data_IF_784021702755
#
_entry.id   IF_784021702755
#
_cell.length_a   1.000
_cell.length_b   1.000
_cell.length_c   1.000
_cell.angle_alpha   90.00
_cell.angle_beta   90.00
_cell.angle_gamma   90.00
#
_symmetry.space_group_name_H-M   'P 1'
#
loop_
_entity.id
_entity.type
_entity.pdbx_description
1 polymer ?
#
# COMPACT_ATOMS: atom_id res chain seq x y z
N UNK A 1 -32.89 52.24 42.32
CA UNK A 1 -31.22 52.92 41.57
C UNK A 1 -31.86 52.60 40.12
N UNK A 2 -31.94 54.12 39.51
CA UNK A 2 -32.32 54.16 38.49
C UNK A 2 -31.63 54.31 37.22
N UNK A 3 -31.15 52.81 36.51
CA UNK A 3 -30.52 52.78 35.33
C UNK A 3 -31.48 54.09 34.35
N UNK A 4 -30.05 55.08 33.98
CA UNK A 4 -30.56 55.80 32.98
C UNK A 4 -30.71 54.96 31.53
N UNK A 5 -32.10 54.85 31.08
CA UNK A 5 -32.21 54.32 29.92
C UNK A 5 -32.10 54.32 28.85
N UNK A 6 -31.57 53.51 27.75
CA UNK A 6 -31.53 53.26 26.57
C UNK A 6 -32.07 54.68 25.86
N UNK A 7 -33.29 55.22 26.13
CA UNK A 7 -34.17 55.96 25.26
C UNK A 7 -33.19 57.48 25.43
N UNK A 8 -32.59 57.66 27.17
CA UNK A 8 -32.08 58.93 27.58
C UNK A 8 -31.03 58.96 26.36
N UNK A 9 -30.14 57.99 26.60
CA UNK A 9 -28.21 57.74 25.96
C UNK A 9 -28.40 58.32 24.35
N UNK A 10 -29.97 57.33 23.64
CA UNK A 10 -30.18 58.24 22.17
C UNK A 10 -30.56 59.36 22.15
N UNK A 11 -30.78 60.02 23.05
CA UNK A 11 -31.26 61.79 22.95
C UNK A 11 -30.28 62.46 23.01
N UNK A 12 -28.97 62.46 24.00
CA UNK A 12 -28.11 62.93 24.05
C UNK A 12 -27.35 63.31 23.22
N UNK A 13 -26.75 64.97 23.07
CA UNK A 13 -25.93 65.44 22.10
C UNK A 13 -25.14 66.11 22.68
N UNK A 14 -23.72 66.27 22.24
CA UNK A 14 -22.51 66.60 22.87
C UNK A 14 -22.56 68.29 23.18
N UNK A 15 -23.80 68.95 22.77
CA UNK A 15 -23.73 70.51 22.89
C UNK A 15 -24.76 70.68 24.24
N UNK A 16 -25.29 69.41 24.57
CA UNK A 16 -26.27 69.35 25.43
C UNK A 16 -25.49 68.76 26.41
N UNK A 17 -24.24 68.59 26.82
CA UNK A 17 -24.04 67.66 27.52
C UNK A 17 -22.98 68.20 28.53
N UNK A 18 -24.17 68.28 30.21
CA UNK A 18 -23.88 69.28 31.12
C UNK A 18 -22.53 68.61 31.97
N UNK A 19 -21.30 69.23 31.99
CA UNK A 19 -20.09 68.40 32.07
C UNK A 19 -20.20 68.81 33.66
N UNK A 20 -20.61 68.03 34.99
CA UNK A 20 -20.96 68.39 36.63
C UNK A 20 -20.46 67.03 37.22
N UNK A 21 -19.87 67.18 38.09
CA UNK A 21 -19.24 65.51 38.55
C UNK A 21 -20.43 65.38 39.06
N UNK A 22 -20.71 64.03 38.39
CA UNK A 22 -22.02 63.35 38.91
C UNK A 22 -21.92 62.74 40.19
N UNK A 23 -22.91 62.37 40.93
CA UNK A 23 -22.96 62.07 42.18
C UNK A 23 -22.36 60.77 42.37
N UNK A 24 -22.20 59.95 42.83
CA UNK A 24 -21.40 58.83 43.28
C UNK A 24 -22.38 57.72 43.10
N UNK A 25 -23.58 58.33 43.72
CA UNK A 25 -24.86 57.52 44.21
C UNK A 25 -25.87 57.38 43.08
N UNK A 26 -25.55 58.01 41.90
CA UNK A 26 -26.33 58.03 41.06
C UNK A 26 -25.45 57.18 39.59
N UNK A 27 -24.65 57.03 39.77
CA UNK A 27 -23.41 56.37 39.10
C UNK A 27 -23.94 54.75 38.88
N UNK A 28 -24.01 54.36 37.78
CA UNK A 28 -24.57 52.61 37.56
C UNK A 28 -23.33 52.36 37.82
N UNK A 29 -23.13 50.64 38.45
CA UNK A 29 -21.89 50.21 38.74
C UNK A 29 -21.15 49.41 37.43
N UNK A 30 -19.66 49.97 37.21
CA UNK A 30 -18.73 49.71 36.26
C UNK A 30 -18.96 48.58 35.96
N UNK A 31 -19.29 47.26 36.59
CA UNK A 31 -19.48 46.11 36.24
C UNK A 31 -21.54 45.58 36.31
N UNK A 32 -21.94 45.10 35.29
CA UNK A 32 -22.92 44.12 35.89
C UNK A 32 -22.42 42.85 35.76
N UNK A 33 -23.29 41.78 36.76
CA UNK A 33 -23.37 40.44 36.74
C UNK A 33 -23.85 40.01 35.45
N UNK A 34 -23.46 39.04 35.12
CA UNK A 34 -23.20 38.59 33.64
C UNK A 34 -24.70 37.47 33.27
N UNK A 35 -24.65 36.94 34.25
CA UNK A 35 -26.03 36.05 34.60
C UNK A 35 -27.25 36.88 34.93
N UNK A 36 -27.66 37.96 35.36
CA UNK A 36 -28.73 39.32 35.42
C UNK A 36 -28.95 39.73 33.78
N UNK A 37 -28.12 39.53 33.43
CA UNK A 37 -28.01 40.14 32.02
C UNK A 37 -28.95 38.65 30.81
N UNK A 38 -30.16 39.27 30.29
CA UNK A 38 -30.66 38.39 29.48
C UNK A 38 -29.83 38.11 28.08
N UNK A 39 -28.88 37.33 27.88
CA UNK A 39 -28.36 37.25 26.21
C UNK A 39 -29.46 37.46 25.24
N UNK A 40 -29.13 38.17 24.02
CA UNK A 40 -30.03 38.24 22.82
C UNK A 40 -29.44 37.20 22.03
N UNK A 41 -30.12 36.81 21.20
CA UNK A 41 -30.12 35.61 20.56
C UNK A 41 -29.73 35.89 19.09
N UNK A 42 -28.59 35.05 18.66
CA UNK A 42 -27.14 34.81 18.49
C UNK A 42 -26.89 33.47 17.42
N UNK A 43 -26.58 33.39 16.47
CA UNK A 43 -27.19 32.68 15.31
C UNK A 43 -25.26 31.90 15.46
N UNK A 44 -24.52 33.33 15.04
CA UNK A 44 -23.03 32.50 15.64
C UNK A 44 -22.21 33.47 15.80
N UNK A 45 -20.97 32.76 16.32
CA UNK A 45 -19.49 33.99 16.38
C UNK A 45 -18.60 33.96 15.60
N UNK A 46 -18.15 35.24 15.09
CA UNK A 46 -16.84 34.87 14.10
C UNK A 46 -15.49 35.65 14.49
N UNK A 47 -14.85 35.13 14.38
CA UNK A 47 -13.46 35.90 14.74
C UNK A 47 -12.85 36.43 13.63
N UNK A 48 -11.72 37.21 13.45
CA UNK A 48 -10.61 38.15 12.09
C UNK A 48 -9.84 38.25 13.00
N UNK A 49 -8.94 37.24 12.34
CA UNK A 49 -7.30 37.47 13.18
C UNK A 49 -6.17 37.19 12.13
N UNK A 50 -4.84 37.81 12.23
CA UNK A 50 -3.81 37.26 11.73
C UNK A 50 -3.62 35.82 11.99
N UNK A 51 -2.95 35.18 10.86
CA UNK A 51 -3.23 33.56 10.58
C UNK A 51 -1.63 33.27 11.07
N UNK A 52 -1.74 32.48 12.35
CA UNK A 52 -0.34 32.18 12.94
C UNK A 52 -0.79 30.71 13.24
N UNK A 53 -0.01 29.45 13.77
CA UNK A 53 0.18 28.58 14.28
C UNK A 53 -0.50 28.17 15.49
N UNK A 54 -0.03 29.09 16.44
CA UNK A 54 -0.75 29.12 18.03
C UNK A 54 -2.29 29.78 17.68
N UNK A 55 -2.51 30.62 17.19
CA UNK A 55 -3.66 31.13 17.04
C UNK A 55 -4.91 30.02 16.31
N UNK A 56 -4.14 29.74 15.12
CA UNK A 56 -5.24 28.58 14.39
C UNK A 56 -5.51 27.34 15.41
N UNK A 57 -4.33 26.65 16.08
CA UNK A 57 -4.37 25.87 17.38
C UNK A 57 -5.70 26.49 18.27
N UNK A 58 -5.62 27.65 18.81
CA UNK A 58 -6.84 28.32 19.69
C UNK A 58 -7.68 28.19 19.26
N UNK A 59 -8.12 28.61 18.26
CA UNK A 59 -9.81 28.49 17.40
C UNK A 59 -10.10 27.34 16.79
N UNK A 60 -9.02 26.60 16.89
CA UNK A 60 -9.53 25.33 16.34
C UNK A 60 -9.76 24.23 17.83
N UNK A 61 -9.17 24.54 18.45
CA UNK A 61 -9.84 24.13 19.81
C UNK A 61 -10.99 24.56 20.70
N UNK A 62 -11.54 26.16 20.37
CA UNK A 62 -12.73 26.58 20.54
C UNK A 62 -13.81 26.11 19.53
N UNK A 63 -13.65 25.07 18.87
CA UNK A 63 -14.41 24.64 17.81
C UNK A 63 -15.05 25.80 16.41
N UNK A 64 -13.97 26.90 16.32
CA UNK A 64 -14.28 27.60 15.33
C UNK A 64 -13.59 26.58 13.57
N UNK A 65 -14.70 27.32 12.67
CA UNK A 65 -14.02 26.93 11.56
C UNK A 65 -13.76 27.62 10.43
N UNK A 66 -12.49 27.62 9.83
CA UNK A 66 -12.19 28.57 8.70
C UNK A 66 -13.09 28.55 7.71
N UNK A 67 -13.29 30.03 7.16
CA UNK A 67 -14.68 30.30 6.03
C UNK A 67 -13.92 31.08 5.21
N UNK A 68 -12.65 32.01 5.67
CA UNK A 68 -11.95 32.86 4.61
C UNK A 68 -10.52 32.76 5.01
N UNK A 69 -9.29 33.31 4.17
CA UNK A 69 -8.58 33.04 4.43
C UNK A 69 -8.20 34.22 3.28
N UNK A 70 -7.69 35.38 3.90
CA UNK A 70 -6.53 36.07 2.59
C UNK A 70 -5.85 35.65 2.14
N UNK A 71 -5.69 36.10 0.70
CA UNK A 71 -4.37 36.05 -0.01
C UNK A 71 -3.07 36.88 -0.07
N UNK A 72 -3.45 38.11 0.13
CA UNK A 72 -2.36 38.92 0.52
C UNK A 72 -1.77 39.26 1.65
N UNK A 73 -1.33 38.94 2.51
CA UNK A 73 -0.50 39.40 4.11
C UNK A 73 -0.87 40.83 4.02
N UNK A 74 -0.62 41.06 5.33
CA UNK A 74 -1.12 42.59 5.69
C UNK A 74 0.07 43.36 5.64
N UNK A 75 0.17 44.14 5.28
CA UNK A 75 1.52 44.96 5.36
C UNK A 75 2.61 45.62 6.60
N UNK A 76 1.43 45.61 7.45
CA UNK A 76 2.12 45.55 8.79
C UNK A 76 2.53 44.70 9.93
N UNK A 77 1.95 43.61 9.64
CA UNK A 77 2.19 42.75 10.39
C UNK A 77 3.08 41.13 9.50
N UNK A 78 3.06 41.16 8.14
CA UNK A 78 3.12 39.97 7.24
C UNK A 78 2.32 38.83 7.37
N UNK A 79 1.00 39.13 8.08
CA UNK A 79 0.23 37.60 8.40
C UNK A 79 -1.09 37.71 7.64
N UNK A 80 -1.79 36.77 6.99
CA UNK A 80 -3.16 36.84 6.56
C UNK A 80 -4.21 36.77 7.48
N UNK A 81 -5.13 37.56 6.99
CA UNK A 81 -6.20 37.59 7.56
C UNK A 81 -7.07 36.36 7.24
N UNK A 82 -7.14 35.91 8.43
CA UNK A 82 -8.43 34.33 8.87
C UNK A 82 -9.76 34.53 9.20
N UNK A 83 -10.74 34.31 8.14
CA UNK A 83 -11.88 34.31 9.16
C UNK A 83 -12.69 33.27 9.94
N UNK A 84 -13.10 32.92 10.70
CA UNK A 84 -13.47 31.35 11.65
C UNK A 84 -14.58 31.78 11.98
N UNK A 85 -15.41 30.59 11.96
CA UNK A 85 -16.91 30.95 12.15
C UNK A 85 -17.20 29.81 13.01
N UNK A 86 -18.02 30.00 14.29
CA UNK A 86 -18.82 28.82 14.94
C UNK A 86 -20.30 29.47 15.16
N UNK A 87 -20.90 27.97 14.71
CA UNK A 87 -22.35 28.31 14.73
C UNK A 87 -23.07 28.34 16.28
N UNK A 88 -23.98 28.70 17.16
CA UNK A 88 -24.75 28.63 18.42
C UNK A 88 -26.61 28.12 18.41
N UNK A 89 -25.83 26.74 19.08
CA UNK A 89 -27.02 25.89 19.39
C UNK A 89 -28.34 26.79 20.24
N UNK A 90 -28.56 28.10 19.31
CA UNK A 90 -29.60 29.09 19.71
C UNK A 90 -30.85 28.38 18.90
N UNK A 91 -31.77 27.21 19.49
CA UNK A 91 -33.01 26.87 18.65
C UNK A 91 -32.49 26.01 17.44
N UNK A 92 -33.93 25.48 16.65
CA UNK A 92 -34.11 24.91 15.40
C UNK A 92 -33.17 26.20 14.28
N UNK A 93 -32.01 26.28 14.79
CA UNK A 93 -31.74 26.91 13.64
C UNK A 93 -30.88 25.23 12.70
N UNK A 94 -30.82 25.74 11.08
CA UNK A 94 -30.00 24.37 10.34
C UNK A 94 -28.47 25.51 10.26
N UNK A 95 -27.53 24.14 10.50
CA UNK A 95 -26.29 24.49 10.77
C UNK A 95 -25.27 23.69 9.46
N UNK A 96 -25.95 23.26 8.65
CA UNK A 96 -25.64 23.12 7.55
C UNK A 96 -25.13 23.82 6.57
N UNK A 97 -25.91 25.20 6.69
CA UNK A 97 -24.62 26.41 5.86
C UNK A 97 -23.27 26.34 6.19
N UNK A 98 -23.15 26.59 7.40
CA UNK A 98 -21.50 26.47 7.51
C UNK A 98 -20.66 25.53 7.33
N UNK A 99 -21.06 24.10 6.86
CA UNK A 99 -20.82 22.82 6.05
C UNK A 99 -20.84 23.10 4.84
N UNK A 100 -21.69 23.92 4.47
CA UNK A 100 -21.10 24.30 2.60
C UNK A 100 -20.17 25.55 2.68
N UNK A 101 -20.04 26.23 3.19
CA UNK A 101 -19.19 26.98 2.95
C UNK A 101 -17.58 26.64 3.07
N UNK A 102 -17.17 25.61 4.43
CA UNK A 102 -16.34 25.18 5.14
C UNK A 102 -15.80 24.08 3.29
N UNK A 103 -16.30 23.59 3.15
CA UNK A 103 -16.44 22.78 1.84
C UNK A 103 -15.72 23.47 0.95
N UNK A 104 -16.64 24.30 0.70
CA UNK A 104 -16.11 25.64 -0.59
C UNK A 104 -14.56 26.16 -0.49
N UNK A 105 -14.83 26.41 0.78
CA UNK A 105 -13.26 27.45 1.47
C UNK A 105 -11.96 25.66 1.21
N UNK A 106 -12.46 24.32 2.05
CA UNK A 106 -11.45 23.49 1.89
C UNK A 106 -11.06 23.62 0.43
N UNK A 107 -12.23 23.26 -0.68
CA UNK A 107 -11.58 23.13 -2.39
C UNK A 107 -10.83 24.07 -2.64
N UNK A 108 -10.87 25.67 -2.47
CA UNK A 108 -10.60 26.90 -2.49
C UNK A 108 -9.29 26.92 -2.28
N UNK A 109 -8.53 26.25 -0.72
CA UNK A 109 -7.39 26.36 -0.09
C UNK A 109 -6.73 25.03 -0.60
N UNK A 110 -7.24 24.05 -1.08
CA UNK A 110 -6.23 22.75 -1.75
C UNK A 110 -5.94 23.77 -3.25
N UNK A 111 -6.16 24.21 -4.10
CA UNK A 111 -6.02 24.88 -4.99
C UNK A 111 -4.88 25.73 -4.89
N UNK A 112 -5.59 27.20 -3.98
CA UNK A 112 -4.53 28.16 -3.44
C UNK A 112 -3.59 27.69 -2.78
N UNK A 113 -2.95 26.76 -2.55
CA UNK A 113 -1.71 25.84 -1.61
C UNK A 113 -0.68 26.37 -2.33
N UNK A 114 -0.61 26.41 -3.91
CA UNK A 114 0.66 26.06 -4.70
C UNK A 114 0.99 27.63 -4.70
N UNK A 115 0.02 28.69 -5.00
CA UNK A 115 0.28 30.15 -4.89
C UNK A 115 0.86 31.42 -3.66
N UNK A 116 -0.11 32.13 -3.38
CA UNK A 116 0.53 32.35 -2.40
C UNK A 116 0.44 31.95 -0.76
N UNK A 117 0.22 31.15 -0.57
CA UNK A 117 -0.03 30.05 0.41
C UNK A 117 1.57 28.91 0.86
N UNK A 118 2.15 28.96 -0.56
CA UNK A 118 3.12 28.21 -0.86
C UNK A 118 4.19 28.33 -0.07
N UNK A 119 4.55 29.78 0.89
CA UNK A 119 5.22 30.31 2.08
C UNK A 119 4.92 29.70 3.62
N UNK A 120 3.78 29.33 3.60
CA UNK A 120 3.31 28.44 4.74
C UNK A 120 3.98 27.23 5.15
N UNK A 121 3.83 27.22 6.46
CA UNK A 121 4.75 25.86 6.82
C UNK A 121 3.64 24.82 6.89
N UNK A 122 4.22 23.39 6.13
CA UNK A 122 3.00 22.29 5.99
C UNK A 122 2.58 22.00 6.90
N UNK A 123 3.02 21.92 7.76
CA UNK A 123 2.21 21.65 9.36
C UNK A 123 0.88 22.61 9.93
N UNK A 124 0.91 23.70 9.52
CA UNK A 124 0.09 25.23 9.64
C UNK A 124 -1.21 24.53 8.53
N UNK A 125 -0.78 24.22 7.18
CA UNK A 125 -1.99 24.03 5.96
C UNK A 125 -2.40 22.72 6.47
N UNK A 126 -1.82 21.63 6.62
CA UNK A 126 -2.83 20.66 7.50
C UNK A 126 -3.46 20.89 8.52
N UNK A 127 -2.72 21.67 9.43
CA UNK A 127 -4.00 22.04 10.50
C UNK A 127 -5.28 22.79 9.96
N UNK A 128 -5.28 23.65 8.89
CA UNK A 128 -6.07 24.13 8.51
C UNK A 128 -7.09 23.46 7.51
N UNK A 129 -6.64 22.42 7.04
CA UNK A 129 -6.95 21.59 6.06
C UNK A 129 -7.91 20.52 7.02
N UNK A 130 -7.33 20.03 7.97
CA UNK A 130 -7.76 19.08 9.41
C UNK A 130 -9.01 19.56 9.72
N UNK A 131 -9.00 21.12 10.18
CA UNK A 131 -10.32 21.90 10.94
C UNK A 131 -11.40 22.01 10.01
N UNK A 132 -10.79 22.18 8.57
CA UNK A 132 -12.05 22.53 7.51
C UNK A 132 -12.90 20.85 7.48
N UNK A 133 -11.87 19.49 7.15
CA UNK A 133 -12.53 18.52 6.92
C UNK A 133 -13.30 18.30 8.44
N UNK A 134 -12.86 18.42 9.57
CA UNK A 134 -13.69 18.15 10.51
C UNK A 134 -15.29 18.64 10.74
N UNK A 135 -15.49 19.71 9.96
CA UNK A 135 -16.62 20.37 9.98
C UNK A 135 -17.76 19.89 9.00
N UNK A 136 -16.86 19.61 7.99
CA UNK A 136 -17.91 19.31 6.53
C UNK A 136 -18.18 17.59 7.04
N UNK A 137 -17.64 17.09 7.58
CA UNK A 137 -18.22 15.50 8.31
C UNK A 137 -19.09 15.07 9.43
N UNK A 138 -20.02 16.91 9.62
CA UNK A 138 -20.56 16.77 10.74
C UNK A 138 -21.89 17.27 9.52
N UNK A 139 -22.00 17.35 8.33
CA UNK A 139 -23.01 18.00 7.87
C UNK A 139 -23.41 16.35 7.02
N UNK A 140 -24.79 16.11 6.79
CA UNK A 140 -25.10 14.69 6.30
C UNK A 140 -25.19 14.95 4.92
N UNK A 141 -25.33 16.31 4.42
CA UNK A 141 -25.67 16.37 3.07
C UNK A 141 -24.29 16.28 2.47
N UNK A 142 -22.88 16.25 2.57
CA UNK A 142 -21.93 16.34 2.14
C UNK A 142 -21.23 15.24 2.61
N UNK A 143 -21.79 14.35 1.81
CA UNK A 143 -21.07 12.67 1.50
C UNK A 143 -19.98 12.41 0.59
N UNK A 144 -18.92 12.39 1.16
CA UNK A 144 -17.82 11.77 0.30
C UNK A 144 -17.97 10.45 -0.60
N UNK A 145 -17.78 11.17 -1.58
CA UNK A 145 -17.63 10.01 -3.15
C UNK A 145 -16.23 9.35 -3.46
N UNK A 146 -16.53 7.51 -3.25
CA UNK A 146 -15.29 7.10 -2.83
C UNK A 146 -14.34 7.51 -4.33
N UNK A 147 -13.46 7.57 -4.74
CA UNK A 147 -12.51 7.23 -5.46
C UNK A 147 -13.35 5.85 -6.80
N UNK A 148 -13.77 5.99 -7.81
CA UNK A 148 -14.01 5.08 -8.73
C UNK A 148 -13.06 4.86 -9.50
N UNK A 149 -13.16 3.62 -10.46
CA UNK A 149 -11.84 3.38 -11.67
C UNK A 149 -12.39 3.97 -12.69
N UNK A 150 -13.68 5.07 -13.06
CA UNK A 150 -13.72 5.94 -13.94
C UNK A 150 -12.93 7.13 -13.69
N UNK A 151 -12.91 7.64 -12.59
CA UNK A 151 -12.19 9.21 -12.13
C UNK A 151 -10.66 8.53 -11.98
N UNK A 152 -10.02 7.05 -11.67
CA UNK A 152 -9.14 6.76 -11.77
C UNK A 152 -8.47 6.75 -13.89
N UNK A 153 -9.00 6.30 -14.30
CA UNK A 153 -8.74 6.38 -15.93
C UNK A 153 -9.17 7.68 -16.20
N UNK A 154 -10.17 8.05 -15.92
CA UNK A 154 -10.45 9.84 -16.52
C UNK A 154 -8.92 10.80 -15.81
N UNK A 155 -8.06 10.45 -14.84
CA UNK A 155 -6.96 11.27 -14.48
C UNK A 155 -5.48 10.77 -14.34
N UNK A 156 -5.57 9.66 -14.85
CA UNK A 156 -3.86 8.58 -15.09
C UNK A 156 -4.22 7.29 -16.26
N UNK A 157 -3.25 7.45 -17.33
CA UNK A 157 -3.21 6.31 -17.95
C UNK A 157 -2.94 4.65 -17.56
N UNK A 158 -2.68 3.80 -17.78
CA UNK A 158 -2.40 2.33 -17.46
C UNK A 158 -0.91 2.60 -17.82
N UNK A 159 -0.27 3.62 -18.50
CA UNK A 159 1.35 3.67 -18.08
C UNK A 159 1.47 4.36 -16.44
N UNK A 160 0.72 5.61 -16.61
CA UNK A 160 1.46 6.32 -15.23
C UNK A 160 0.96 5.57 -14.09
N UNK A 161 0.03 4.36 -14.37
CA UNK A 161 -0.25 3.26 -12.91
C UNK A 161 1.02 2.43 -12.95
N UNK A 162 1.72 2.24 -14.11
CA UNK A 162 3.00 1.12 -13.90
C UNK A 162 4.14 2.11 -14.03
N UNK A 163 4.21 3.43 -13.79
CA UNK A 163 5.42 4.18 -13.59
C UNK A 163 5.29 4.24 -11.97
N UNK A 164 4.17 4.58 -11.18
CA UNK A 164 3.73 4.93 -10.17
C UNK A 164 4.02 3.43 -9.58
N UNK A 165 4.17 1.89 -10.07
CA UNK A 165 4.34 0.74 -9.53
C UNK A 165 5.89 0.74 -9.40
N UNK A 166 6.64 1.26 -10.17
CA UNK A 166 8.01 1.07 -11.01
C UNK A 166 8.43 1.96 -9.48
N UNK A 167 8.40 3.14 -9.32
CA UNK A 167 8.77 4.02 -8.15
C UNK A 167 8.30 3.77 -6.96
N UNK A 168 7.30 3.07 -6.73
CA UNK A 168 7.01 2.41 -5.51
C UNK A 168 7.91 1.27 -5.30
N UNK A 169 8.34 0.39 -6.21
CA UNK A 169 9.63 -0.79 -6.26
C UNK A 169 11.33 -0.29 -6.07
N UNK A 170 11.04 1.54 -5.88
CA UNK A 170 12.73 1.76 -5.97
C UNK A 170 13.61 1.54 -7.24
N UNK A 171 12.40 1.29 -8.59
CA UNK A 171 13.02 1.03 -9.83
C UNK A 171 13.70 2.84 -10.42
N UNK A 172 12.71 3.63 -10.11
CA UNK A 172 13.13 5.11 -10.77
C UNK A 172 12.79 6.07 -9.46
N UNK A 173 13.79 7.14 -9.97
CA UNK A 173 13.84 8.55 -9.30
C UNK A 173 12.26 9.32 -9.28
N UNK A 174 12.20 9.98 -8.03
CA UNK A 174 10.99 10.64 -8.05
C UNK A 174 10.75 11.68 -8.85
N UNK A 175 11.53 12.03 -9.63
CA UNK A 175 10.98 13.32 -10.67
C UNK A 175 10.24 12.60 -12.08
N UNK A 176 10.07 11.60 -11.49
CA UNK A 176 9.48 10.20 -12.85
C UNK A 176 8.08 10.26 -12.80
N UNK A 177 8.00 10.90 -11.13
CA UNK A 177 6.29 10.63 -11.04
C UNK A 177 5.57 12.28 -10.53
N UNK A 178 6.35 12.56 -10.27
CA UNK A 178 6.28 14.52 -9.71
C UNK A 178 4.87 14.88 -10.83
N UNK A 179 4.92 14.61 -12.09
CA UNK A 179 3.78 15.29 -12.60
C UNK A 179 2.35 14.14 -11.98
N UNK A 180 2.27 13.25 -11.73
CA UNK A 180 1.13 12.95 -10.76
C UNK A 180 0.68 13.07 -9.39
N UNK A 181 2.15 13.58 -9.12
CA UNK A 181 1.80 13.74 -7.12
C UNK A 181 0.57 14.53 -6.76
N UNK A 182 0.50 15.69 -7.80
CA UNK A 182 -0.67 16.72 -7.07
C UNK A 182 -2.22 16.04 -7.31
N UNK A 183 -2.43 15.37 -8.37
CA UNK A 183 -3.82 14.92 -8.40
C UNK A 183 -3.76 13.59 -7.47
N UNK A 184 -2.83 12.70 -7.38
CA UNK A 184 -3.13 11.94 -5.90
C UNK A 184 -2.96 12.90 -4.13
N UNK A 185 -2.05 13.84 -4.25
CA UNK A 185 -3.16 14.55 -3.36
C UNK A 185 -4.16 15.55 -3.32
N UNK A 186 -4.58 15.80 -4.34
CA UNK A 186 -5.83 16.14 -4.07
C UNK A 186 -6.77 15.28 -3.93
N UNK A 187 -6.65 13.98 -4.38
CA UNK A 187 -7.62 12.61 -4.18
C UNK A 187 -7.37 12.73 -2.66
N UNK A 188 -6.41 12.83 -2.04
CA UNK A 188 -6.27 12.41 -0.80
C UNK A 188 -6.76 13.48 0.46
N UNK A 189 -6.63 14.73 -0.35
CA UNK A 189 -7.21 16.32 0.62
C UNK A 189 -8.54 15.95 0.87
N UNK A 190 -8.87 15.93 -0.47
CA UNK A 190 -10.57 15.78 -1.10
C UNK A 190 -10.95 14.64 -0.18
N UNK A 191 -10.68 13.77 0.45
CA UNK A 191 -11.31 12.58 0.93
C UNK A 191 -11.32 11.41 0.16
N UNK A 192 -11.31 11.31 -1.00
CA UNK A 192 -12.13 10.20 -2.26
C UNK A 192 -10.79 8.99 -1.50
N UNK A 193 -9.53 8.98 -1.18
CA UNK A 193 -8.85 7.96 -0.87
C UNK A 193 -8.69 7.68 0.61
N UNK A 194 -8.90 8.92 1.33
CA UNK A 194 -9.12 9.04 2.96
C UNK A 194 -9.70 8.02 3.77
N UNK A 195 -10.45 7.22 3.59
CA UNK A 195 -11.07 5.63 3.72
C UNK A 195 -9.86 4.19 4.07
N UNK A 196 -9.18 4.33 2.63
CA UNK A 196 -8.68 3.16 2.54
C UNK A 196 -7.31 3.62 2.76
N UNK A 197 -6.42 4.56 2.46
CA UNK A 197 -5.64 5.19 2.16
C UNK A 197 -5.09 5.77 3.85
N UNK A 198 -4.37 5.42 5.01
CA UNK A 198 -4.00 5.83 5.93
C UNK A 198 -2.62 6.47 5.96
N UNK A 199 -2.43 7.34 6.24
CA UNK A 199 -0.87 8.05 6.30
C UNK A 199 -0.54 8.79 7.32
N UNK A 200 0.62 8.98 7.93
CA UNK A 200 0.85 9.32 9.32
C UNK A 200 0.97 11.06 9.37
N UNK A 201 0.91 11.67 10.46
CA UNK A 201 0.87 13.53 10.49
C UNK A 201 2.01 13.75 9.60
N UNK A 202 2.86 13.26 9.67
CA UNK A 202 4.53 13.59 8.86
C UNK A 202 4.19 13.42 7.36
N UNK A 203 3.96 12.17 7.35
CA UNK A 203 3.62 11.49 5.50
C UNK A 203 2.77 12.41 4.85
N UNK A 204 1.57 12.86 5.49
CA UNK A 204 0.53 14.04 5.34
C UNK A 204 1.06 15.23 5.25
N UNK A 205 2.14 15.71 6.01
CA UNK A 205 2.70 17.24 5.52
C UNK A 205 3.92 17.04 4.42
N UNK A 206 4.41 15.57 4.00
CA UNK A 206 4.98 15.48 3.04
C UNK A 206 4.62 15.52 1.91
N UNK A 207 3.11 15.08 1.66
CA UNK A 207 2.38 15.12 0.42
C UNK A 207 1.44 16.37 0.23
N UNK A 208 1.35 17.33 1.31
CA UNK A 208 1.10 18.32 0.77
C UNK A 208 1.35 19.40 0.61
N UNK A 209 3.50 19.09 1.18
CA UNK A 209 4.35 20.11 0.53
C UNK A 209 4.54 19.68 -0.88
N UNK A 210 5.01 18.44 -1.04
CA UNK A 210 5.36 18.56 -2.25
C UNK A 210 4.10 18.31 -3.47
N UNK A 211 3.03 17.27 -2.74
CA UNK A 211 1.92 17.44 -3.82
C UNK A 211 0.90 19.04 -4.09
N UNK A 212 0.89 19.62 -3.16
CA UNK A 212 -0.08 20.76 -3.36
C UNK A 212 0.35 21.95 -3.28
N UNK A 213 1.76 22.30 -2.22
CA UNK A 213 2.54 23.03 -2.25
C UNK A 213 3.50 23.59 -3.09
N UNK A 214 4.01 22.38 -3.83
CA UNK A 214 4.90 22.49 -5.18
C UNK A 214 6.19 22.61 -4.24
N UNK A 215 6.98 22.48 -3.08
CA UNK A 215 7.65 22.56 -2.42
C UNK A 215 8.71 21.61 -2.71
N UNK A 216 10.39 21.61 -3.07
CA UNK A 216 11.39 21.25 -2.89
C UNK A 216 11.78 19.97 -1.39
N UNK A 217 11.95 19.03 -1.81
CA UNK A 217 12.83 18.14 -0.43
C UNK A 217 13.61 18.98 0.11
N UNK A 218 14.52 19.44 -0.30
CA UNK A 218 15.38 21.02 0.45
C UNK A 218 14.39 21.66 1.09
N UNK A 219 13.53 22.39 0.65
CA UNK A 219 12.41 23.07 1.35
C UNK A 219 11.76 22.32 2.71
N UNK A 220 11.11 20.84 2.35
CA UNK A 220 10.86 20.56 3.75
C UNK A 220 11.74 19.76 4.62
N UNK A 221 13.25 19.34 4.40
CA UNK A 221 13.91 19.38 5.37
C UNK A 221 14.19 20.39 6.41
N UNK A 222 14.12 21.61 5.84
CA UNK A 222 14.43 22.74 6.49
C UNK A 222 13.40 22.93 7.48
N UNK A 223 11.89 22.62 7.18
CA UNK A 223 10.39 23.04 7.60
C UNK A 223 10.50 21.47 8.89
N UNK A 224 10.57 20.38 8.36
CA UNK A 224 10.32 19.44 9.19
C UNK A 224 11.59 19.03 10.50
N UNK A 225 12.98 19.51 10.15
CA UNK A 225 14.09 19.33 10.89
C UNK A 225 14.66 18.02 10.62
N UNK A 226 13.85 17.31 9.37
CA UNK A 226 14.46 15.73 8.86
C UNK A 226 15.07 15.58 8.01
N UNK A 227 16.05 14.49 7.73
CA UNK A 227 17.30 14.49 6.68
C UNK A 227 16.60 14.44 5.39
N UNK A 228 17.08 15.06 4.27
CA UNK A 228 16.02 14.44 2.87
C UNK A 228 16.56 13.22 2.56
N UNK A 229 17.21 11.97 2.84
CA UNK A 229 17.21 10.68 2.55
C UNK A 229 15.85 10.02 3.30
N UNK A 230 15.54 10.28 4.52
CA UNK A 230 14.71 10.24 5.26
C UNK A 230 12.86 10.51 4.69
N UNK A 231 12.93 11.41 4.23
CA UNK A 231 12.08 12.10 3.72
C UNK A 231 11.41 11.10 2.26
N UNK A 232 12.45 11.55 1.49
CA UNK A 232 12.29 10.21 0.19
C UNK A 232 12.06 9.20 0.79
N UNK A 233 12.29 8.54 1.75
CA UNK A 233 11.77 7.22 2.04
C UNK A 233 10.40 7.18 2.23
N UNK A 234 9.96 8.09 3.15
CA UNK A 234 8.83 8.21 3.83
C UNK A 234 7.71 8.11 2.60
N UNK A 235 8.23 9.33 1.50
CA UNK A 235 7.32 9.56 0.05
C UNK A 235 7.24 8.45 -0.70
N UNK A 236 8.71 7.26 -0.85
CA UNK A 236 8.43 6.12 -1.60
C UNK A 236 6.96 5.10 -1.02
N UNK A 237 7.15 5.07 0.80
CA UNK A 237 5.97 4.46 1.58
C UNK A 237 4.72 5.07 1.24
N UNK A 238 4.20 6.84 1.24
CA UNK A 238 3.10 7.49 0.65
C UNK A 238 2.89 6.39 -0.96
N UNK A 239 3.70 6.74 -1.67
CA UNK A 239 3.03 6.48 -3.07
C UNK A 239 3.18 4.45 -3.15
N UNK A 240 3.73 3.95 -2.60
CA UNK A 240 3.51 2.32 -2.52
C UNK A 240 2.14 2.31 -2.03
N UNK A 241 1.79 3.11 -0.60
CA UNK A 241 0.40 3.01 -0.73
C UNK A 241 -0.75 3.31 -1.01
N UNK A 242 -0.54 4.21 -1.91
CA UNK A 242 -1.92 5.22 -2.98
C UNK A 242 -1.65 3.90 -4.55
N UNK A 243 -0.37 3.57 -5.04
CA UNK A 243 -0.37 2.62 -6.08
C UNK A 243 -1.45 1.10 -5.58
N UNK A 244 -0.66 0.49 -4.17
CA UNK A 244 -1.49 -0.52 -4.03
C UNK A 244 -2.91 -0.69 -3.59
N UNK A 245 -3.63 0.66 -3.09
CA UNK A 245 -5.09 0.98 -3.71
C UNK A 245 -5.31 1.24 -5.13
N UNK A 246 -4.67 1.94 -5.96
CA UNK A 246 -4.82 2.04 -7.55
C UNK A 246 -5.01 0.55 -7.93
N UNK A 247 -3.88 -0.57 -7.41
CA UNK A 247 -4.51 -1.84 -8.15
C UNK A 247 -5.49 -2.77 -7.49
N UNK A 248 -5.79 -2.29 -5.98
CA UNK A 248 -6.56 -3.01 -5.81
C UNK A 248 -8.01 -2.68 -6.25
N UNK A 249 -8.11 -1.78 -6.62
CA UNK A 249 -9.58 -0.82 -7.71
C UNK A 249 -9.52 -1.13 -8.77
N UNK A 250 -8.52 -1.29 -9.34
CA UNK A 250 -8.39 -1.92 -10.88
C UNK A 250 -8.61 -2.96 -11.01
N UNK A 251 -8.17 -3.75 -10.31
CA UNK A 251 -8.17 -5.53 -9.89
C UNK A 251 -9.96 -5.89 -9.76
N UNK A 252 -10.43 -5.04 -8.58
CA UNK A 252 -12.36 -5.02 -8.32
C UNK A 252 -12.43 -4.74 -9.36
N UNK A 253 -12.47 -3.47 -10.31
CA UNK A 253 -13.41 -3.86 -11.62
C UNK A 253 -13.63 -4.52 -13.14
N UNK A 254 -11.92 -5.53 -12.40
CA UNK A 254 -12.09 -6.19 -13.20
C UNK A 254 -12.29 -7.70 -13.18
N UNK A 255 -12.54 -7.85 -11.80
CA UNK A 255 -13.48 -8.87 -10.97
C UNK A 255 -14.76 -8.79 -11.16
N UNK A 256 -15.37 -7.78 -11.78
CA UNK A 256 -16.30 -6.94 -11.69
C UNK A 256 -17.19 -7.58 -13.04
N UNK A 257 -16.30 -7.39 -14.09
CA UNK A 257 -16.29 -7.42 -15.01
C UNK A 257 -16.58 -8.56 -15.88
N UNK A 258 -15.33 -9.87 -15.15
CA UNK A 258 -15.84 -11.44 -15.18
C UNK A 258 -16.92 -11.89 -15.04
N UNK A 259 -17.21 -12.79 -15.81
CA UNK A 259 -18.88 -13.51 -15.66
C UNK A 259 -18.96 -13.97 -14.01
N UNK A 260 -19.46 -13.99 -13.40
CA UNK A 260 -19.66 -14.72 -12.00
C UNK A 260 -18.94 -16.15 -11.96
N UNK A 261 -18.13 -16.58 -11.55
CA UNK A 261 -17.43 -18.28 -11.81
C UNK A 261 -19.10 -18.19 -11.35
N UNK A 262 -19.20 -19.28 -12.03
CA UNK A 262 -20.70 -20.65 -12.09
C UNK A 262 -19.64 -21.43 -10.87
N UNK A 263 -19.34 -21.36 -9.58
CA UNK A 263 -18.92 -22.22 -8.58
C UNK A 263 -19.97 -23.48 -8.52
N UNK A 264 -19.45 -24.22 -9.79
CA UNK A 264 -20.43 -25.68 -9.65
C UNK A 264 -20.14 -26.40 -8.30
N UNK A 265 -20.47 -26.94 -7.64
CA UNK A 265 -20.34 -27.77 -6.44
C UNK A 265 -19.65 -28.85 -6.66
N UNK A 266 -18.16 -29.09 -6.28
CA UNK A 266 -17.75 -30.19 -6.78
C UNK A 266 -18.57 -31.26 -6.71
N UNK A 267 -18.12 -32.66 -7.63
CA UNK A 267 -18.44 -33.53 -7.52
C UNK A 267 -19.43 -34.62 -6.09
N UNK A 268 -17.89 -34.24 -5.35
CA UNK A 268 -17.85 -34.82 -3.96
C UNK A 268 -19.25 -34.20 -3.03
N UNK A 269 -19.91 -33.00 -3.35
CA UNK A 269 -20.64 -31.72 -2.60
C UNK A 269 -22.01 -32.09 -2.94
N UNK A 270 -21.83 -32.55 -4.36
CA UNK A 270 -23.67 -32.58 -4.89
C UNK A 270 -24.26 -33.08 -3.94
N UNK A 271 -25.26 -33.03 -3.41
CA UNK A 271 -26.24 -33.80 -2.17
C UNK A 271 -27.27 -33.86 -3.13
N UNK A 272 -27.85 -33.81 -4.25
CA UNK A 272 -28.89 -33.45 -5.55
C UNK A 272 -30.45 -33.50 -4.17
N UNK A 273 -30.29 -32.63 -3.22
CA UNK A 273 -31.33 -31.83 -2.33
C UNK A 273 -31.96 -30.85 -3.22
N UNK A 274 -31.47 -30.19 -3.96
CA UNK A 274 -32.07 -28.94 -4.80
C UNK A 274 -31.99 -29.41 -6.44
N UNK A 275 -32.80 -28.87 -6.88
CA UNK A 275 -32.94 -28.94 -8.44
C UNK A 275 -32.60 -28.29 -9.07
N UNK A 276 -31.49 -27.37 -8.26
CA UNK A 276 -30.98 -26.19 -9.22
C UNK A 276 -29.37 -26.01 -9.22
N UNK A 277 -28.69 -27.54 -8.89
CA UNK A 277 -27.12 -27.96 -8.53
C UNK A 277 -26.57 -27.75 -10.08
N UNK A 278 -26.23 -26.85 -10.34
CA UNK A 278 -25.34 -27.06 -11.82
C UNK A 278 -24.06 -27.56 -11.28
N UNK A 279 -23.49 -28.76 -12.06
CA UNK A 279 -22.08 -29.51 -11.48
C UNK A 279 -21.36 -28.89 -12.58
N UNK A 280 -20.12 -28.55 -12.06
CA UNK A 280 -19.03 -28.08 -12.95
C UNK A 280 -18.27 -29.05 -14.03
N UNK A 281 -18.98 -29.35 -14.86
CA UNK A 281 -17.79 -30.77 -15.36
C UNK A 281 -16.85 -29.88 -16.48
N UNK A 282 -15.81 -29.07 -16.12
CA UNK A 282 -14.76 -28.14 -16.51
C UNK A 282 -13.64 -29.21 -15.87
N UNK A 283 -13.32 -29.51 -14.54
CA UNK A 283 -12.45 -30.20 -13.83
C UNK A 283 -12.63 -31.52 -13.61
N UNK A 284 -13.04 -32.66 -14.91
CA UNK A 284 -13.00 -33.85 -14.52
C UNK A 284 -11.68 -33.99 -13.98
N UNK A 285 -11.44 -34.80 -12.64
CA UNK A 285 -10.36 -35.64 -12.24
C UNK A 285 -10.01 -36.49 -13.22
N UNK A 286 -8.56 -36.58 -13.94
CA UNK A 286 -8.63 -38.10 -14.95
C UNK A 286 -8.84 -39.28 -13.76
N UNK A 287 -9.09 -39.61 -14.87
CA UNK A 287 -9.38 -42.02 -13.76
C UNK A 287 -8.36 -42.40 -13.43
N UNK A 288 -7.16 -41.63 -14.05
CA UNK A 288 -6.01 -42.09 -13.46
C UNK A 288 -4.99 -41.03 -13.07
N UNK A 289 -4.64 -41.57 -11.31
CA UNK A 289 -3.53 -40.48 -11.17
C UNK A 289 -2.25 -40.57 -11.68
N UNK A 290 -1.66 -39.34 -11.71
CA UNK A 290 -0.18 -38.87 -12.10
C UNK A 290 0.94 -39.69 -11.66
N UNK A 291 0.65 -40.49 -10.48
CA UNK A 291 1.38 -41.17 -9.88
C UNK A 291 1.99 -42.45 -10.31
N UNK A 292 0.39 -42.65 -10.85
CA UNK A 292 0.45 -44.23 -11.59
C UNK A 292 1.09 -44.06 -12.96
N UNK A 293 0.41 -43.21 -14.03
CA UNK A 293 1.04 -42.68 -15.29
C UNK A 293 2.46 -42.60 -15.14
N UNK A 294 3.14 -42.35 -14.10
CA UNK A 294 4.50 -41.79 -13.90
C UNK A 294 5.44 -43.38 -13.61
N UNK A 295 4.64 -44.28 -13.18
CA UNK A 295 5.23 -44.77 -12.43
C UNK A 295 4.87 -46.41 -13.86
N UNK A 296 4.35 -46.28 -14.61
CA UNK A 296 3.97 -47.08 -15.67
C UNK A 296 5.04 -46.79 -17.30
N UNK A 297 4.96 -45.68 -16.39
CA UNK A 297 6.29 -44.54 -18.00
C UNK A 297 7.55 -44.95 -17.44
N UNK A 298 7.70 -45.04 -16.45
CA UNK A 298 9.08 -45.44 -15.39
C UNK A 298 9.32 -46.77 -16.08
N UNK A 299 8.13 -48.28 -16.01
CA UNK A 299 8.77 -49.62 -16.10
C UNK A 299 9.03 -49.40 -17.46
N UNK A 300 8.05 -48.94 -18.33
CA UNK A 300 8.54 -48.89 -19.74
C UNK A 300 10.03 -48.71 -20.40
N UNK A 301 10.12 -47.78 -19.39
CA UNK A 301 11.97 -47.12 -19.90
C UNK A 301 13.00 -48.01 -19.02
N UNK A 302 12.48 -48.81 -17.67
CA UNK A 302 13.68 -49.32 -17.53
C UNK A 302 13.72 -50.98 -17.90
N UNK A 303 12.40 -51.17 -18.59
CA UNK A 303 12.13 -52.68 -19.50
C UNK A 303 12.95 -52.19 -20.81
N UNK A 304 12.99 -51.45 -21.77
CA UNK A 304 13.95 -50.97 -23.16
C UNK A 304 15.08 -50.69 -22.48
N UNK A 305 15.53 -50.04 -21.29
CA UNK A 305 17.08 -50.45 -20.56
C UNK A 305 17.47 -51.20 -20.53
N UNK A 306 17.27 -52.02 -19.95
CA UNK A 306 17.13 -53.69 -19.45
C UNK A 306 17.18 -54.77 -20.79
N UNK A 307 16.25 -54.50 -21.61
CA UNK A 307 16.62 -55.30 -23.03
C UNK A 307 17.98 -54.51 -23.36
N UNK A 308 18.23 -52.90 -24.02
CA UNK A 308 19.34 -52.49 -24.70
C UNK A 308 20.76 -53.14 -23.96
N UNK A 309 20.73 -53.25 -22.00
CA UNK A 309 21.81 -53.42 -21.66
C UNK A 309 22.24 -55.40 -22.11
N UNK A 310 20.76 -56.52 -22.11
CA UNK A 310 20.87 -57.19 -22.10
C UNK A 310 21.56 -57.79 -23.80
N UNK A 311 21.40 -56.76 -24.48
CA UNK A 311 21.35 -57.33 -25.99
C UNK A 311 23.30 -56.67 -26.04
N UNK A 312 23.52 -55.57 -25.30
CA UNK A 312 25.15 -55.23 -25.04
C UNK A 312 25.83 -56.31 -24.36
N UNK A 313 25.23 -56.96 -23.48
CA UNK A 313 25.76 -58.05 -22.58
C UNK A 313 25.79 -59.33 -23.57
N UNK A 314 24.69 -59.84 -24.43
CA UNK A 314 25.03 -60.47 -25.82
C UNK A 314 25.85 -60.50 -26.84
N UNK A 315 26.35 -58.92 -26.78
CA UNK A 315 27.16 -58.95 -28.02
C UNK A 315 28.67 -58.46 -27.26
N UNK A 316 29.00 -59.15 -26.16
CA UNK A 316 29.76 -58.91 -26.08
C UNK A 316 31.10 -60.20 -25.75
N UNK A 317 31.90 -60.52 -26.53
CA UNK A 317 32.49 -61.97 -26.94
C UNK A 317 33.24 -62.46 -25.44
N UNK A 318 31.94 -63.66 -24.82
CA UNK A 318 32.65 -64.27 -23.50
C UNK A 318 33.68 -65.36 -24.26
N UNK A 319 33.56 -65.64 -25.23
CA UNK A 319 34.40 -66.98 -26.07
C UNK A 319 35.80 -66.96 -25.44
N UNK A 320 36.30 -65.42 -25.14
CA UNK A 320 37.73 -64.88 -24.86
C UNK A 320 38.09 -64.93 -23.41
N UNK A 321 36.77 -65.48 -22.74
CA UNK A 321 37.41 -65.67 -21.34
C UNK A 321 37.23 -66.83 -20.89
N UNK A 322 36.97 -68.14 -21.95
CA UNK A 322 36.40 -69.27 -21.89
C UNK A 322 37.13 -70.29 -20.99
N UNK A 323 37.39 -70.58 -19.81
CA UNK A 323 38.73 -71.30 -18.99
C UNK A 323 38.09 -72.54 -19.48
N UNK A 324 38.71 -73.38 -20.19
CA UNK A 324 38.89 -74.89 -20.71
C UNK A 324 39.19 -75.66 -19.68
N UNK A 325 38.15 -76.59 -18.95
CA UNK A 325 38.11 -77.35 -17.77
C UNK A 325 38.21 -78.70 -18.09
N UNK A 326 39.10 -78.61 -18.12
CA UNK A 326 39.65 -79.92 -18.00
C UNK A 326 39.66 -80.37 -16.65
N UNK A 327 38.73 -81.65 -16.41
CA UNK A 327 39.03 -82.21 -15.30
C UNK A 327 39.83 -82.32 -14.75
N UNK A 328 40.82 -82.99 -14.90
CA UNK A 328 42.12 -82.96 -14.47
C UNK A 328 43.39 -82.13 -13.68
N UNK A 329 42.98 -80.65 -14.60
CA UNK A 329 43.75 -79.44 -13.48
C UNK A 329 42.95 -79.34 -12.71
N UNK A 330 41.81 -79.55 -12.06
CA UNK A 330 40.97 -78.92 -10.76
C UNK A 330 41.13 -79.88 -9.52
N UNK A 331 41.65 -81.21 -10.23
CA UNK A 331 42.19 -82.43 -9.00
C UNK A 331 43.19 -82.16 -8.33
N UNK A 332 44.33 -81.67 -9.07
CA UNK A 332 45.56 -81.75 -8.90
C UNK A 332 45.42 -79.90 -8.32
N UNK A 333 44.72 -78.98 -8.29
CA UNK A 333 44.53 -77.70 -7.42
C UNK A 333 43.95 -78.10 -6.23
N UNK A 334 43.00 -78.99 -6.12
CA UNK A 334 42.33 -79.84 -4.81
C UNK A 334 42.82 -80.47 -3.83
N UNK A 335 43.93 -81.06 -4.35
CA UNK A 335 45.19 -81.86 -3.74
C UNK A 335 46.00 -80.70 -2.93
N UNK A 336 46.40 -79.78 -3.65
CA UNK A 336 47.23 -78.77 -3.53
C UNK A 336 46.80 -77.68 -2.39
N UNK A 337 45.25 -77.96 -2.58
CA UNK A 337 44.32 -76.72 -1.08
C UNK A 337 44.56 -77.66 0.24
N UNK A 338 43.79 -79.09 -0.24
CA UNK A 338 43.65 -79.76 0.98
C UNK A 338 45.46 -79.98 1.66
N UNK A 339 46.15 -79.97 1.20
CA UNK A 339 47.33 -80.46 1.56
C UNK A 339 47.92 -78.71 2.51
N UNK A 340 47.35 -77.55 2.24
CA UNK A 340 47.81 -76.43 2.81
C UNK A 340 46.60 -75.74 4.09
N UNK A 341 45.77 -76.77 4.17
CA UNK A 341 44.50 -76.76 4.98
C UNK A 341 45.47 -77.00 6.81
N UNK A 342 46.23 -77.66 6.57
CA UNK A 342 47.06 -77.98 8.25
C UNK A 342 48.14 -77.17 8.25
N UNK A 343 48.23 -75.75 7.52
CA UNK A 343 49.34 -75.01 8.69
C UNK A 343 48.96 -73.61 8.25
N UNK A 344 48.68 -72.59 9.57
CA UNK A 344 48.73 -71.22 9.72
C UNK A 344 48.02 -70.74 7.99
N UNK A 345 46.35 -70.79 7.87
CA UNK A 345 45.25 -69.64 8.18
C UNK A 345 45.59 -69.08 6.28
N UNK A 346 46.69 -68.52 5.71
CA UNK A 346 46.74 -68.25 4.41
C UNK A 346 46.63 -69.12 3.30
N UNK A 347 46.01 -68.88 2.55
CA UNK A 347 45.34 -70.07 1.34
C UNK A 347 46.46 -69.71 0.10
N UNK A 348 47.76 -70.22 -0.45
CA UNK A 348 48.02 -69.87 -1.20
C UNK A 348 47.16 -69.87 -2.40
N UNK A 349 47.34 -68.78 -3.47
CA UNK A 349 46.92 -68.39 -4.83
C UNK A 349 47.47 -69.53 -5.88
N UNK A 350 46.15 -70.61 -5.94
CA UNK A 350 46.42 -71.53 -6.70
C UNK A 350 46.16 -71.17 -8.84
N UNK A 351 46.96 -70.85 -9.36
CA UNK A 351 47.13 -70.85 -11.11
C UNK A 351 47.26 -72.08 -11.91
N UNK A 352 45.50 -72.21 -12.32
CA UNK A 352 45.24 -73.50 -13.19
C UNK A 352 45.84 -72.89 -14.71
N UNK A 353 46.92 -73.61 -15.38
CA UNK A 353 47.12 -73.08 -16.45
C UNK A 353 45.90 -73.47 -17.62
N UNK A 354 45.50 -72.72 -18.96
CA UNK A 354 45.01 -72.55 -19.26
C UNK A 354 45.52 -73.41 -21.07
N UNK A 355 45.03 -74.72 -21.35
CA UNK A 355 45.46 -75.17 -22.90
C UNK A 355 45.76 -74.57 -24.08
N UNK A 356 44.93 -72.58 -24.04
CA UNK A 356 45.15 -72.85 -25.43
C UNK A 356 45.80 -70.72 -25.17
N UNK A 357 47.07 -70.83 -25.87
CA UNK A 357 47.85 -69.76 -26.11
C UNK A 357 47.07 -68.53 -26.21
N UNK A 358 47.23 -67.52 -25.22
CA UNK A 358 46.49 -66.22 -25.83
C UNK A 358 47.30 -64.89 -26.18
N UNK A 359 47.30 -65.26 -27.74
CA UNK A 359 47.53 -63.92 -28.36
C UNK A 359 46.86 -62.74 -28.53
N UNK A 360 46.88 -62.15 -27.84
CA UNK A 360 46.76 -60.77 -27.85
C UNK A 360 47.15 -59.25 -28.74
N UNK A 361 46.23 -59.37 -29.89
CA UNK A 361 46.19 -58.21 -30.68
C UNK A 361 45.82 -56.98 -30.05
N UNK A 362 46.82 -56.38 -30.12
CA UNK A 362 46.66 -54.54 -29.97
C UNK A 362 45.42 -54.46 -30.64
N UNK A 363 44.32 -53.40 -30.40
CA UNK A 363 43.07 -52.46 -30.90
C UNK A 363 41.97 -53.17 -30.73
N UNK A 364 41.32 -52.44 -30.01
CA UNK A 364 40.32 -51.71 -30.14
C UNK A 364 40.00 -50.73 -29.21
N UNK A 365 39.77 -49.35 -30.35
CA UNK A 365 39.32 -48.26 -29.54
C UNK A 365 37.75 -48.48 -28.98
N UNK A 366 37.98 -47.37 -27.79
CA UNK A 366 36.54 -47.08 -27.46
C UNK A 366 36.46 -45.83 -27.22
N UNK A 367 36.26 -45.06 -28.06
CA UNK A 367 36.34 -43.31 -27.98
C UNK A 367 34.33 -43.43 -28.03
N UNK A 368 33.89 -43.56 -26.59
CA UNK A 368 32.83 -43.28 -26.54
C UNK A 368 32.92 -41.39 -25.85
N UNK A 369 32.11 -40.75 -26.86
CA UNK A 369 32.14 -39.31 -27.06
C UNK A 369 30.89 -38.94 -26.01
N UNK A 370 31.51 -38.43 -24.60
CA UNK A 370 30.73 -37.70 -23.93
C UNK A 370 30.41 -36.42 -24.33
N UNK A 371 30.03 -36.14 -25.21
CA UNK A 371 29.59 -34.59 -24.91
C UNK A 371 28.34 -34.00 -24.24
N UNK A 372 29.02 -33.39 -23.18
CA UNK A 372 28.11 -32.49 -22.18
C UNK A 372 27.18 -31.78 -23.33
N UNK A 373 26.16 -31.49 -22.91
CA UNK A 373 25.26 -30.15 -23.48
C UNK A 373 24.62 -29.64 -22.57
N UNK A 374 24.66 -28.19 -22.31
CA UNK A 374 24.39 -27.32 -21.76
C UNK A 374 22.86 -27.35 -21.32
#
# INVERSE_FOLDING_TARGET
MVRVTDAELEKSNLLDDNIHVRDIRSIPPLFGKLFERKPDSLDYVGVSYGLTGPLHKFWKRASFAPVYLRQTPNDLTGEHSCVMLRTLSTGANDTSWLGAYVSDFHKRFLSLLSYQFRDFSSVLSLSIGESANAISKIDPSTKLVPLTKSDLDASFSPFDLKRLDSYANNLLDYHVILDMVPTIASFYFSGRLSPSVNLSGVQQSILLAIGLQRKTFDDVEKELNVAASQLMAMFIKIIRKVSTYFRSLVEGAVAESLPPADVGVAPKDATGVHDDEIIDQRFKPLDVELDQELKEGGQEIDKELREKQRALIDALPLDQYEIDNGAAAWDDAEKQVRASVGKNGNVPTVSVKSSKPAKRKAGRDGKGNIRERD
#
